data_IF_326540434132
#
_entry.id   IF_326540434132
#
_cell.length_a   1.000
_cell.length_b   1.000
_cell.length_c   1.000
_cell.angle_alpha   90.00
_cell.angle_beta   90.00
_cell.angle_gamma   90.00
#
_symmetry.space_group_name_H-M   'P 1'
#
loop_
_entity.id
_entity.type
_entity.pdbx_description
1 polymer ?
#
# COMPACT_ATOMS: atom_id res chain seq x y z
N UNK A 1 11.50 99.95 -10.35
CA UNK A 1 10.93 98.78 -11.23
C UNK A 1 12.08 97.68 -10.72
N UNK A 2 11.43 96.51 -11.20
CA UNK A 2 12.52 95.34 -11.35
C UNK A 2 13.44 94.44 -10.15
N UNK A 3 12.74 93.13 -9.82
CA UNK A 3 12.79 92.34 -9.37
C UNK A 3 14.01 91.56 -9.39
N UNK A 4 14.30 90.09 -8.83
CA UNK A 4 15.63 89.24 -9.08
C UNK A 4 16.59 89.52 -8.30
N UNK A 5 17.09 88.64 -7.01
CA UNK A 5 16.96 86.87 -6.92
C UNK A 5 17.89 87.02 -5.27
N UNK A 6 17.07 86.52 -4.42
CA UNK A 6 16.71 85.06 -4.08
C UNK A 6 17.96 83.52 -4.14
N UNK A 7 18.80 83.13 -3.59
CA UNK A 7 18.98 82.84 -1.56
C UNK A 7 19.27 82.07 -1.25
N UNK A 8 21.16 82.59 -0.28
CA UNK A 8 21.64 81.84 0.08
C UNK A 8 21.52 80.67 0.89
N UNK A 9 22.61 79.55 0.88
CA UNK A 9 23.20 78.42 2.30
C UNK A 9 21.97 76.89 1.82
N UNK A 10 23.51 76.41 2.13
CA UNK A 10 23.49 75.76 3.43
C UNK A 10 23.41 74.33 3.12
N UNK A 11 24.79 73.10 3.10
CA UNK A 11 24.80 72.21 3.83
C UNK A 11 24.41 70.91 3.13
N UNK A 12 25.95 70.00 2.97
CA UNK A 12 26.31 68.46 3.10
C UNK A 12 24.94 67.33 3.46
N UNK A 13 24.71 66.89 2.96
CA UNK A 13 24.21 65.07 3.14
C UNK A 13 24.71 64.10 2.15
N UNK A 14 25.34 62.62 2.50
CA UNK A 14 25.12 61.31 1.67
C UNK A 14 25.39 60.86 0.43
N UNK A 15 25.57 59.43 0.23
CA UNK A 15 25.60 58.19 -0.71
C UNK A 15 26.72 58.86 -1.61
N UNK A 16 27.72 57.53 -1.43
CA UNK A 16 28.09 56.14 -2.29
C UNK A 16 27.45 56.14 -3.74
N UNK A 17 27.89 55.37 -4.40
CA UNK A 17 29.27 54.81 -4.95
C UNK A 17 29.74 55.45 -5.99
N UNK A 18 30.84 55.25 -6.17
CA UNK A 18 31.97 55.12 -7.30
C UNK A 18 32.51 53.84 -7.99
N UNK A 19 31.93 53.44 -9.34
CA UNK A 19 32.88 52.11 -10.01
C UNK A 19 34.31 52.62 -9.79
N UNK A 20 35.23 51.40 -9.31
CA UNK A 20 36.33 50.97 -10.33
C UNK A 20 37.09 49.87 -9.78
N UNK A 21 38.01 49.00 -10.91
CA UNK A 21 38.32 47.51 -10.60
C UNK A 21 39.60 47.35 -9.63
N UNK A 22 39.21 45.93 -9.10
CA UNK A 22 40.25 44.80 -9.44
C UNK A 22 41.04 44.93 -8.22
N UNK A 23 41.38 44.33 -6.47
CA UNK A 23 41.91 42.91 -6.93
C UNK A 23 41.45 42.31 -6.30
N UNK A 24 41.40 40.54 -5.84
CA UNK A 24 41.31 39.67 -4.86
C UNK A 24 40.38 39.88 -4.10
N UNK A 25 39.43 39.21 -4.19
CA UNK A 25 39.53 37.34 -3.31
C UNK A 25 38.10 37.15 -2.32
N UNK A 26 36.72 37.34 -3.48
CA UNK A 26 35.53 37.05 -3.34
C UNK A 26 34.90 36.31 -4.72
N UNK A 27 35.36 35.71 -5.42
CA UNK A 27 34.57 35.51 -6.82
C UNK A 27 34.52 33.80 -7.17
N UNK A 28 35.19 32.95 -6.44
CA UNK A 28 35.36 31.67 -7.07
C UNK A 28 34.25 30.70 -5.85
N UNK A 29 33.05 31.59 -5.22
CA UNK A 29 32.30 30.80 -4.43
C UNK A 29 30.87 30.86 -4.84
N UNK A 30 30.66 31.58 -5.90
CA UNK A 30 29.40 31.78 -6.32
C UNK A 30 28.99 30.94 -8.02
N UNK A 31 30.04 30.13 -8.49
CA UNK A 31 29.66 29.41 -9.50
C UNK A 31 29.63 28.14 -9.84
N UNK A 32 29.60 27.32 -8.65
CA UNK A 32 29.24 25.91 -8.04
C UNK A 32 28.64 25.08 -7.32
N UNK A 33 27.49 26.08 -7.34
CA UNK A 33 26.43 25.63 -6.46
C UNK A 33 24.68 25.90 -7.62
N UNK A 34 25.25 25.68 -8.90
CA UNK A 34 23.52 25.51 -10.08
C UNK A 34 23.87 24.70 -11.11
N UNK A 35 24.53 23.49 -10.94
CA UNK A 35 24.16 22.47 -11.55
C UNK A 35 23.56 21.00 -10.75
N UNK A 36 23.49 21.52 -10.01
CA UNK A 36 22.99 19.92 -8.66
C UNK A 36 21.36 19.98 -8.66
N UNK A 37 20.29 20.88 -9.17
CA UNK A 37 19.21 21.55 -8.85
C UNK A 37 18.29 20.95 -9.82
N UNK A 38 18.45 19.66 -10.48
CA UNK A 38 17.40 19.79 -11.77
C UNK A 38 16.84 18.07 -11.70
N UNK A 39 17.96 17.46 -11.16
CA UNK A 39 17.03 15.67 -11.30
C UNK A 39 16.07 15.64 -9.75
N UNK A 40 16.20 16.24 -9.18
CA UNK A 40 15.70 15.69 -7.82
C UNK A 40 14.25 15.95 -7.80
N UNK A 41 13.67 16.78 -8.79
CA UNK A 41 12.28 16.79 -8.66
C UNK A 41 11.35 15.59 -9.19
N UNK A 42 12.03 14.67 -9.80
CA UNK A 42 11.39 13.86 -10.53
C UNK A 42 10.99 12.83 -9.90
N UNK A 43 12.05 12.21 -8.99
CA UNK A 43 11.67 10.62 -8.11
C UNK A 43 11.35 10.83 -6.69
N UNK A 44 11.11 12.30 -6.22
CA UNK A 44 10.40 12.47 -5.19
C UNK A 44 9.09 12.36 -5.52
N UNK A 45 8.33 12.54 -6.27
CA UNK A 45 6.91 12.56 -6.52
C UNK A 45 6.27 11.06 -6.60
N UNK A 46 6.83 10.02 -6.61
CA UNK A 46 6.45 8.42 -5.96
C UNK A 46 6.89 7.34 -5.44
N UNK A 47 7.76 8.37 -4.57
CA UNK A 47 8.56 7.62 -2.98
C UNK A 47 8.00 7.42 -1.91
N UNK A 48 6.93 8.45 -1.63
CA UNK A 48 6.07 8.28 -0.27
C UNK A 48 4.58 7.66 -0.58
N UNK A 49 4.42 7.43 -1.76
CA UNK A 49 2.97 6.88 -1.51
C UNK A 49 3.33 5.17 -2.40
N UNK A 50 4.61 4.84 -2.82
CA UNK A 50 5.06 3.50 -2.99
C UNK A 50 5.35 3.42 -1.58
N UNK A 51 5.86 3.84 -1.20
CA UNK A 51 6.68 3.39 0.83
C UNK A 51 5.88 2.86 1.50
N UNK A 52 4.95 3.33 1.22
CA UNK A 52 3.79 3.27 2.01
C UNK A 52 2.73 1.66 1.17
N UNK A 53 2.99 1.37 0.34
CA UNK A 53 2.15 0.35 -0.21
C UNK A 53 3.19 -0.45 -0.16
N UNK A 54 4.32 -0.07 -0.08
CA UNK A 54 5.28 -1.65 -0.41
C UNK A 54 5.63 -2.24 1.14
N UNK A 55 5.70 -0.66 2.14
CA UNK A 55 5.69 -1.36 3.21
C UNK A 55 4.27 -2.39 4.00
N UNK A 56 3.14 -2.50 3.36
CA UNK A 56 2.40 -2.82 3.64
C UNK A 56 2.20 -4.33 2.68
N UNK A 57 2.72 -4.17 1.19
CA UNK A 57 3.09 -5.56 0.96
C UNK A 57 4.06 -6.87 0.90
N UNK A 58 4.87 -6.38 1.49
CA UNK A 58 6.16 -7.31 2.11
C UNK A 58 6.49 -7.30 3.57
N UNK A 59 5.66 -7.28 4.73
CA UNK A 59 6.24 -6.83 5.89
C UNK A 59 6.01 -8.28 6.62
N UNK A 60 6.85 -8.98 7.24
CA UNK A 60 6.47 -9.92 7.95
C UNK A 60 5.65 -8.87 9.64
N UNK A 61 5.60 -9.61 10.00
CA UNK A 61 4.78 -9.45 11.35
C UNK A 61 5.58 -8.83 12.02
N UNK A 62 5.40 -8.11 13.15
CA UNK A 62 6.28 -8.26 14.39
C UNK A 62 6.45 -9.17 14.86
N UNK A 63 5.53 -10.49 14.97
CA UNK A 63 5.87 -12.12 15.60
C UNK A 63 6.92 -12.66 14.25
N UNK A 64 6.93 -12.14 13.12
CA UNK A 64 8.00 -13.13 12.15
C UNK A 64 6.93 -13.89 11.22
N UNK A 65 5.76 -13.59 11.04
CA UNK A 65 4.53 -14.07 10.24
C UNK A 65 4.74 -13.17 9.03
N UNK A 66 4.61 -14.30 7.99
CA UNK A 66 4.86 -14.01 6.46
C UNK A 66 3.40 -13.29 6.23
N UNK A 67 2.92 -12.29 6.03
CA UNK A 67 1.79 -11.38 5.64
C UNK A 67 1.39 -11.96 4.47
N UNK A 68 -0.22 -12.07 3.78
CA UNK A 68 -0.59 -12.51 2.66
C UNK A 68 -1.70 -11.66 2.59
N UNK A 69 -2.03 -10.90 1.06
CA UNK A 69 -3.13 -10.32 0.91
C UNK A 69 -3.12 -9.89 -0.62
N UNK A 70 -2.59 -10.71 -1.35
CA UNK A 70 -1.91 -10.58 -2.91
C UNK A 70 -2.27 -12.53 -3.33
N UNK A 71 -2.54 -12.39 -4.20
CA UNK A 71 -2.36 -13.49 -5.49
C UNK A 71 -1.08 -14.02 -5.35
N UNK A 72 0.03 -13.44 -5.85
CA UNK A 72 1.06 -14.19 -6.24
C UNK A 72 2.00 -14.31 -4.79
N UNK A 73 1.46 -13.48 -3.25
CA UNK A 73 2.32 -14.16 -2.24
C UNK A 73 1.02 -15.37 -1.48
N UNK A 74 0.17 -15.19 -1.91
CA UNK A 74 -1.05 -16.90 -1.48
C UNK A 74 -0.10 -18.14 -2.19
N UNK A 75 -0.13 -18.60 -3.36
CA UNK A 75 0.55 -18.61 -4.53
C UNK A 75 2.10 -19.42 -3.85
N UNK A 76 2.45 -18.19 -3.81
CA UNK A 76 4.02 -18.30 -3.37
C UNK A 76 4.00 -19.11 -1.68
N UNK A 77 3.42 -19.03 -1.03
CA UNK A 77 3.64 -19.38 0.51
C UNK A 77 2.36 -20.37 0.57
N UNK A 78 1.55 -20.76 0.55
CA UNK A 78 0.11 -21.51 0.75
C UNK A 78 -0.07 -22.68 -0.21
N UNK A 79 -0.56 -23.75 -0.38
CA UNK A 79 -1.36 -24.44 -0.82
C UNK A 79 -2.83 -25.04 0.20
N UNK A 80 -3.93 -24.45 -1.15
CA UNK A 80 -5.19 -24.57 -0.34
C UNK A 80 -5.94 -25.68 -1.32
N UNK A 81 -7.15 -26.17 -0.72
CA UNK A 81 -8.40 -27.48 -1.52
C UNK A 81 -9.21 -27.39 -0.27
N UNK A 82 -10.44 -27.33 -0.83
CA UNK A 82 -11.77 -27.81 -0.39
C UNK A 82 -12.18 -28.56 0.17
N UNK A 83 -11.86 -28.96 1.14
CA UNK A 83 -12.55 -30.29 2.09
C UNK A 83 -14.12 -30.85 2.28
N UNK A 84 -14.71 -30.00 1.94
CA UNK A 84 -16.07 -29.88 2.42
C UNK A 84 -16.73 -28.91 2.12
N UNK A 85 -17.86 -28.75 1.14
CA UNK A 85 -18.94 -27.48 1.57
C UNK A 85 -20.51 -28.18 1.86
N UNK A 86 -20.89 -27.60 3.05
CA UNK A 86 -22.08 -27.79 3.44
C UNK A 86 -23.32 -27.24 3.80
N UNK A 87 -24.30 -27.29 3.60
CA UNK A 87 -25.88 -26.41 3.94
C UNK A 87 -25.55 -26.09 5.00
N UNK A 88 -25.66 -24.93 5.47
CA UNK A 88 -26.17 -24.23 6.92
C UNK A 88 -27.64 -24.60 7.07
N UNK A 89 -28.36 -24.66 8.45
CA UNK A 89 -29.63 -25.19 8.86
C UNK A 89 -30.58 -23.83 8.72
N UNK A 90 -29.51 -22.89 9.32
CA UNK A 90 -30.30 -21.45 8.60
C UNK A 90 -29.84 -20.78 7.63
N UNK A 91 -29.89 -21.48 6.60
CA UNK A 91 -29.42 -20.97 5.35
C UNK A 91 -28.04 -20.36 4.99
N UNK A 92 -27.74 -20.23 3.73
CA UNK A 92 -26.17 -20.78 4.06
C UNK A 92 -25.69 -21.71 3.81
N UNK A 93 -24.47 -21.53 3.13
CA UNK A 93 -23.38 -22.58 3.06
C UNK A 93 -21.78 -22.51 4.16
N UNK A 94 -21.28 -23.31 4.67
CA UNK A 94 -19.84 -23.70 4.79
C UNK A 94 -18.76 -24.02 3.90
N UNK A 95 -18.07 -23.56 3.66
CA UNK A 95 -16.77 -24.07 2.64
C UNK A 95 -16.14 -24.29 3.60
N UNK A 96 -15.37 -25.49 3.86
CA UNK A 96 -14.13 -26.08 4.77
C UNK A 96 -12.82 -26.24 3.89
N UNK A 97 -11.85 -25.04 3.76
CA UNK A 97 -10.66 -25.48 3.26
C UNK A 97 -9.91 -25.70 4.01
N UNK A 98 -8.61 -26.18 3.30
CA UNK A 98 -7.39 -27.29 4.12
C UNK A 98 -6.37 -25.99 3.29
N UNK A 99 -5.53 -25.60 3.99
CA UNK A 99 -4.47 -24.56 3.83
C UNK A 99 -3.52 -25.24 4.81
N UNK A 100 -2.24 -25.74 3.67
CA UNK A 100 -0.90 -26.02 4.12
C UNK A 100 0.31 -24.77 3.66
N UNK A 101 0.75 -25.01 4.80
CA UNK A 101 1.80 -23.74 4.64
C UNK A 101 3.57 -24.91 5.13
N UNK A 102 3.91 -24.91 4.03
CA UNK A 102 5.76 -25.67 4.47
C UNK A 102 6.75 -24.80 4.41
N UNK A 103 6.39 -23.60 5.04
CA UNK A 103 7.46 -22.34 5.53
C UNK A 103 7.70 -23.05 6.71
N UNK A 104 9.09 -22.51 6.93
CA UNK A 104 9.57 -22.35 8.15
C UNK A 104 8.80 -21.28 9.41
N UNK A 105 8.36 -20.47 8.91
CA UNK A 105 7.53 -19.43 9.07
C UNK A 105 5.85 -19.58 9.22
N UNK A 106 4.72 -18.86 10.07
CA UNK A 106 4.04 -18.87 10.17
C UNK A 106 3.50 -18.03 9.19
N UNK A 107 2.55 -18.00 8.37
CA UNK A 107 1.80 -17.18 7.27
C UNK A 107 0.21 -16.86 7.80
N UNK A 108 0.67 -15.94 7.86
CA UNK A 108 -1.17 -15.06 8.09
C UNK A 108 -1.84 -14.39 6.89
N UNK A 109 -2.48 -15.06 6.32
CA UNK A 109 -3.64 -14.61 5.42
C UNK A 109 -4.47 -13.30 6.07
N UNK A 110 -4.41 -11.36 5.76
CA UNK A 110 -5.39 -10.55 6.11
C UNK A 110 -5.63 -10.16 5.56
N UNK A 111 -6.86 -9.07 6.06
CA UNK A 111 -7.85 -8.55 5.41
C UNK A 111 -8.81 -9.57 4.42
N UNK A 112 -9.29 -10.68 5.32
CA UNK A 112 -10.16 -11.29 4.70
C UNK A 112 -11.51 -10.98 4.27
N UNK A 113 -11.98 -10.17 4.82
CA UNK A 113 -13.45 -9.62 4.65
C UNK A 113 -13.17 -8.84 3.47
N UNK A 114 -11.86 -8.27 3.12
CA UNK A 114 -12.42 -6.76 1.87
C UNK A 114 -12.67 -7.80 0.85
N UNK A 115 -13.05 -6.93 -0.42
CA UNK A 115 -13.69 -7.38 -1.89
C UNK A 115 -12.19 -8.41 -2.34
N UNK A 116 -13.23 -9.56 -2.79
CA UNK A 116 -12.44 -10.54 -3.68
C UNK A 116 -11.21 -11.22 -2.64
N UNK A 117 -10.84 -10.69 -1.46
CA UNK A 117 -10.06 -11.60 -0.26
C UNK A 117 -10.58 -13.30 -0.66
N UNK A 118 -11.57 -13.50 -0.23
CA UNK A 118 -11.92 -15.04 -0.27
C UNK A 118 -13.84 -14.44 -0.70
N UNK A 119 -14.44 -15.36 -1.98
CA UNK A 119 -15.52 -15.62 -2.47
C UNK A 119 -15.71 -16.87 -3.28
N UNK A 120 -17.17 -16.92 -3.45
CA UNK A 120 -17.43 -17.89 -4.01
C UNK A 120 -18.27 -17.21 -5.25
N UNK A 121 -18.04 -17.97 -6.44
CA UNK A 121 -18.92 -17.51 -7.84
C UNK A 121 -20.29 -18.80 -7.60
N UNK A 122 -21.30 -18.30 -8.13
CA UNK A 122 -22.59 -18.97 -8.48
C UNK A 122 -23.08 -19.76 -9.96
N UNK A 123 -23.57 -20.48 -9.69
CA UNK A 123 -24.03 -21.42 -11.23
C UNK A 123 -24.43 -19.96 -12.24
N UNK A 124 -24.87 -19.00 -11.47
CA UNK A 124 -25.29 -17.62 -12.76
C UNK A 124 -23.60 -17.00 -12.69
N UNK A 125 -23.19 -17.06 -12.41
CA UNK A 125 -21.63 -15.95 -12.79
C UNK A 125 -21.49 -15.35 -11.82
N UNK A 126 -22.07 -14.87 -10.57
CA UNK A 126 -22.15 -13.26 -9.51
C UNK A 126 -21.49 -14.05 -8.58
N UNK A 127 -20.24 -13.01 -8.11
CA UNK A 127 -19.75 -13.16 -7.09
C UNK A 127 -19.95 -13.01 -5.99
N UNK A 128 -19.96 -13.77 -4.69
CA UNK A 128 -20.91 -13.72 -3.41
C UNK A 128 -19.45 -13.62 -2.04
N UNK A 129 -19.00 -12.55 -1.33
CA UNK A 129 -18.32 -12.24 -0.70
C UNK A 129 -18.54 -13.09 0.71
N UNK A 130 -17.65 -13.38 1.64
CA UNK A 130 -17.48 -13.73 3.19
C UNK A 130 -18.86 -12.65 3.66
N UNK A 131 -19.51 -14.22 4.12
CA UNK A 131 -20.75 -13.14 5.02
C UNK A 131 -20.18 -12.49 6.35
N UNK A 132 -20.53 -10.79 6.67
CA UNK A 132 -20.10 -10.46 7.73
C UNK A 132 -21.01 -10.87 8.92
N UNK A 133 -20.41 -11.68 9.87
CA UNK A 133 -20.83 -12.59 10.39
C UNK A 133 -20.22 -14.04 10.92
N UNK A 134 -20.84 -14.78 11.50
CA UNK A 134 -20.76 -16.35 11.62
C UNK A 134 -19.56 -16.61 12.15
N UNK A 135 -18.78 -15.86 12.67
CA UNK A 135 -17.66 -16.29 12.77
C UNK A 135 -16.56 -16.56 11.74
N UNK A 136 -16.71 -16.04 10.34
CA UNK A 136 -15.49 -15.24 9.44
C UNK A 136 -14.78 -14.84 10.41
N UNK A 137 -13.53 -14.98 10.68
CA UNK A 137 -11.97 -14.42 10.44
C UNK A 137 -11.67 -13.26 9.40
N UNK A 138 -11.44 -11.85 10.35
CA UNK A 138 -10.42 -11.12 9.52
C UNK A 138 -9.19 -11.62 9.35
N UNK A 139 -8.42 -11.85 9.60
CA UNK A 139 -7.25 -13.00 9.42
C UNK A 139 -7.43 -14.32 9.66
N UNK A 140 -5.79 -15.04 9.36
CA UNK A 140 -6.16 -16.39 9.69
C UNK A 140 -4.49 -16.71 9.64
N UNK A 141 -3.95 -17.66 10.45
CA UNK A 141 -2.81 -17.97 10.55
C UNK A 141 -2.24 -19.12 10.61
N UNK A 142 -2.16 -19.53 9.86
CA UNK A 142 -1.32 -20.92 9.28
C UNK A 142 -0.27 -21.22 9.81
N UNK A 143 -0.05 -22.20 10.96
CA UNK A 143 1.36 -22.29 11.47
C UNK A 143 2.78 -22.93 10.93
N UNK A 144 3.89 -22.84 10.68
CA UNK A 144 4.94 -23.03 10.18
C UNK A 144 5.39 -24.48 9.98
N UNK A 145 5.56 -25.10 8.99
CA UNK A 145 5.42 -26.92 8.84
C UNK A 145 4.13 -27.45 9.02
N UNK A 146 2.76 -27.00 9.07
CA UNK A 146 1.42 -27.75 8.89
C UNK A 146 0.86 -27.08 8.32
N UNK A 147 -0.37 -27.50 8.25
CA UNK A 147 -1.95 -27.64 7.78
C UNK A 147 -2.66 -27.27 9.06
N UNK A 148 -3.56 -26.27 8.12
CA UNK A 148 -4.79 -25.78 9.01
C UNK A 148 -6.29 -25.72 8.75
N UNK A 149 -7.25 -25.99 9.12
CA UNK A 149 -8.02 -26.02 8.22
C UNK A 149 -9.08 -25.03 8.89
N UNK A 150 -9.75 -24.40 8.12
CA UNK A 150 -10.78 -22.93 8.26
C UNK A 150 -12.06 -23.00 7.52
N UNK A 151 -13.43 -23.00 8.53
CA UNK A 151 -14.75 -22.77 7.98
C UNK A 151 -15.36 -21.90 7.69
N UNK A 152 -15.15 -21.31 6.39
CA UNK A 152 -15.83 -20.12 5.67
C UNK A 152 -17.42 -20.42 5.88
N UNK A 153 -18.08 -19.09 5.89
CA UNK A 153 -19.55 -19.39 5.68
C UNK A 153 -20.35 -18.09 4.18
N UNK A 154 -20.74 -18.40 3.80
CA UNK A 154 -21.39 -17.88 2.90
C UNK A 154 -22.78 -17.82 2.41
N UNK A 155 -23.35 -17.10 2.60
CA UNK A 155 -25.09 -16.42 2.26
C UNK A 155 -25.29 -16.76 0.83
N UNK A 156 -25.02 -18.19 0.49
CA UNK A 156 -25.85 -19.15 -0.20
C UNK A 156 -25.96 -20.52 -0.47
N UNK A 157 -26.77 -21.10 -1.16
CA UNK A 157 -26.83 -22.47 -1.09
C UNK A 157 -25.57 -23.28 -1.32
N UNK A 158 -25.44 -24.54 -1.15
CA UNK A 158 -24.42 -25.25 -1.01
C UNK A 158 -24.22 -25.82 -2.37
N UNK A 159 -25.37 -25.76 -3.27
CA UNK A 159 -25.55 -26.41 -4.67
C UNK A 159 -25.72 -25.38 -5.58
N UNK A 160 -25.32 -24.08 -5.17
CA UNK A 160 -25.57 -22.68 -6.08
C UNK A 160 -24.05 -22.70 -5.98
N UNK A 161 -23.10 -22.96 -5.69
CA UNK A 161 -21.18 -22.95 -5.58
C UNK A 161 -21.11 -23.60 -6.54
N UNK A 162 -20.45 -22.54 -7.41
CA UNK A 162 -20.29 -23.39 -8.65
C UNK A 162 -18.74 -23.14 -8.74
N UNK A 163 -17.77 -22.17 -8.32
CA UNK A 163 -16.52 -21.91 -7.69
C UNK A 163 -16.32 -21.61 -6.18
N UNK A 164 -14.82 -21.30 -6.54
CA UNK A 164 -14.76 -20.46 -4.56
C UNK A 164 -12.95 -20.31 -5.03
N UNK A 165 -13.06 -18.37 -4.70
CA UNK A 165 -11.81 -18.11 -5.50
C UNK A 165 -11.24 -18.06 -3.64
N UNK A 166 -9.96 -17.93 -3.58
CA UNK A 166 -8.93 -17.11 -2.31
C UNK A 166 -8.04 -16.05 -3.36
N UNK A 167 -8.02 -14.76 -2.72
CA UNK A 167 -7.14 -14.02 -3.46
C UNK A 167 -7.02 -14.21 -5.23
N UNK A 168 -8.46 -14.21 -5.83
CA UNK A 168 -7.87 -14.62 -6.92
C UNK A 168 -7.86 -16.21 -7.66
N UNK A 169 -7.00 -16.97 -6.71
CA UNK A 169 -6.63 -18.08 -6.79
C UNK A 169 -8.25 -18.90 -7.10
N UNK A 170 -7.84 -19.83 -8.33
CA UNK A 170 -9.34 -20.57 -8.09
C UNK A 170 -9.15 -21.81 -7.59
N UNK A 171 -9.83 -22.56 -6.32
CA UNK A 171 -9.59 -23.33 -5.50
C UNK A 171 -10.41 -24.66 -6.27
N UNK A 172 -10.55 -25.73 -6.47
CA UNK A 172 -11.03 -26.68 -7.48
C UNK A 172 -11.72 -27.55 -6.52
N UNK A 173 -13.02 -27.63 -6.86
CA UNK A 173 -14.28 -28.29 -6.07
C UNK A 173 -14.33 -29.75 -5.54
#
# INVERSE_FOLDING_TARGET
MRRITLLMCLLLSSAVHAEENQEKGVAEAAKSVVSGIVSFSKDLVGGASEGVADGRKSGKSTDGAILVNTHDDFIANLEAKIITIISSDEGGCYVEIGFKNNNELPVRLIDLKESEAIIVIDEDGYAINLFNGRGNPEELTIPSNAGRKQQFYFATNWDEVKEVRILGEIIEL
#
